data_IF_722657299294
#
_entry.id   IF_722657299294
#
_cell.length_a   1.000
_cell.length_b   1.000
_cell.length_c   1.000
_cell.angle_alpha   90.00
_cell.angle_beta   90.00
_cell.angle_gamma   90.00
#
_symmetry.space_group_name_H-M   'P 1'
#
loop_
_entity.id
_entity.type
_entity.pdbx_description
1 polymer ?
#
# COMPACT_ATOMS: atom_id res chain seq x y z
N UNK A 1 31.90 -26.38 -4.06
CA UNK A 1 31.94 -26.22 -2.33
C UNK A 1 32.77 -27.86 -1.91
N UNK A 2 34.01 -28.29 -1.74
CA UNK A 2 34.69 -30.02 -1.38
C UNK A 2 33.29 -30.25 0.20
N UNK A 3 32.11 -30.22 -0.08
CA UNK A 3 31.27 -30.72 0.96
C UNK A 3 31.59 -29.84 2.93
N UNK A 4 32.42 -29.16 2.53
CA UNK A 4 32.56 -28.22 4.15
C UNK A 4 31.05 -28.10 4.41
N UNK A 5 30.09 -27.22 3.68
CA UNK A 5 28.83 -26.80 4.21
C UNK A 5 28.00 -27.96 4.49
N UNK A 6 28.16 -29.10 3.75
CA UNK A 6 27.53 -30.28 4.07
C UNK A 6 27.69 -30.77 5.44
N UNK A 7 29.02 -30.83 6.01
CA UNK A 7 29.55 -31.23 7.00
C UNK A 7 28.48 -30.23 7.96
N UNK A 8 28.86 -29.12 8.11
CA UNK A 8 28.55 -28.02 8.99
C UNK A 8 27.37 -28.11 9.33
N UNK A 9 25.98 -28.43 8.18
CA UNK A 9 24.46 -28.87 8.51
C UNK A 9 24.53 -30.03 9.14
N UNK A 10 25.47 -30.67 9.16
CA UNK A 10 25.06 -31.88 9.80
C UNK A 10 24.85 -31.86 11.85
N UNK A 11 23.56 -31.85 12.18
CA UNK A 11 22.71 -31.70 13.24
C UNK A 11 22.14 -30.18 12.83
N UNK A 12 22.07 -29.24 12.39
CA UNK A 12 21.60 -28.60 12.16
C UNK A 12 19.91 -28.52 11.96
N UNK A 13 19.30 -28.20 12.90
CA UNK A 13 17.45 -28.41 12.81
C UNK A 13 17.20 -26.99 12.22
N UNK A 14 16.63 -26.16 10.77
CA UNK A 14 16.62 -25.53 10.31
C UNK A 14 15.28 -25.58 10.04
N UNK A 15 14.05 -25.24 10.82
CA UNK A 15 12.85 -24.89 10.56
C UNK A 15 12.22 -23.51 9.43
N UNK A 16 11.14 -23.77 9.07
CA UNK A 16 10.78 -22.59 8.45
C UNK A 16 10.69 -21.25 8.49
N UNK A 17 11.14 -20.03 8.47
CA UNK A 17 11.56 -19.02 9.00
C UNK A 17 12.87 -19.10 9.86
N UNK A 18 13.89 -19.85 10.05
CA UNK A 18 15.19 -20.14 10.18
C UNK A 18 16.24 -20.06 9.18
N UNK A 19 17.45 -19.19 9.77
CA UNK A 19 18.54 -19.27 8.87
C UNK A 19 19.75 -19.15 9.76
N UNK A 20 20.77 -20.12 9.61
CA UNK A 20 22.13 -19.47 9.63
C UNK A 20 23.34 -19.01 9.04
N UNK A 21 23.99 -18.27 9.47
CA UNK A 21 25.16 -17.70 8.91
C UNK A 21 26.50 -18.53 8.82
N UNK A 22 26.95 -18.87 7.88
CA UNK A 22 28.67 -19.95 8.21
C UNK A 22 29.58 -19.07 7.23
N UNK A 23 30.71 -18.48 8.20
CA UNK A 23 31.83 -17.76 7.49
C UNK A 23 32.71 -18.92 7.02
N UNK A 24 33.68 -18.81 6.07
CA UNK A 24 35.40 -19.63 6.38
C UNK A 24 35.00 -20.12 5.23
N UNK A 25 33.80 -20.67 4.08
CA UNK A 25 32.87 -21.99 4.10
C UNK A 25 33.40 -22.04 2.21
N UNK A 26 33.90 -20.75 1.83
CA UNK A 26 34.07 -20.86 0.58
C UNK A 26 35.29 -19.29 0.21
N UNK A 27 35.89 -19.34 -0.78
CA UNK A 27 37.13 -18.50 -0.97
C UNK A 27 36.40 -17.35 -1.67
N UNK A 28 35.75 -17.14 -2.38
CA UNK A 28 34.47 -16.62 -2.91
C UNK A 28 33.59 -15.61 -2.33
N UNK A 29 33.13 -16.25 -1.19
CA UNK A 29 31.97 -16.04 -0.36
C UNK A 29 32.76 -15.84 1.40
N UNK A 30 32.31 -14.45 1.26
CA UNK A 30 32.60 -14.06 2.94
C UNK A 30 31.82 -14.56 4.18
N UNK A 31 30.74 -14.87 3.48
CA UNK A 31 29.45 -15.58 4.53
C UNK A 31 28.19 -16.42 3.83
N UNK A 32 28.34 -17.10 3.99
CA UNK A 32 27.06 -18.03 3.39
C UNK A 32 25.52 -18.29 4.80
N UNK A 33 24.50 -17.96 4.05
CA UNK A 33 23.12 -18.25 4.96
C UNK A 33 22.60 -19.41 4.57
N UNK A 34 22.18 -20.08 5.11
CA UNK A 34 21.30 -21.72 4.98
C UNK A 34 19.94 -20.86 5.67
N UNK A 35 18.62 -21.61 5.16
CA UNK A 35 17.78 -20.85 5.43
C UNK A 35 16.67 -22.20 5.18
N UNK A 36 16.04 -23.00 6.03
CA UNK A 36 14.96 -23.71 6.11
C UNK A 36 13.80 -23.23 5.24
N UNK A 37 13.43 -23.75 4.19
CA UNK A 37 12.63 -23.62 2.99
C UNK A 37 10.98 -24.18 3.60
N UNK A 38 11.43 -24.91 4.51
CA UNK A 38 9.81 -25.80 5.13
C UNK A 38 10.10 -26.98 4.17
N UNK A 39 8.53 -27.77 3.69
CA UNK A 39 8.12 -28.91 3.58
C UNK A 39 8.26 -29.14 1.82
N UNK A 40 9.02 -29.64 0.89
CA UNK A 40 8.63 -29.72 -0.30
C UNK A 40 7.69 -30.03 -1.04
N UNK A 41 7.47 -29.63 -2.46
CA UNK A 41 6.17 -30.01 -2.80
C UNK A 41 4.42 -29.24 -2.58
N UNK A 42 4.77 -28.40 -1.47
CA UNK A 42 3.82 -27.20 -1.59
C UNK A 42 3.35 -26.63 -2.67
N UNK A 43 2.59 -25.64 -2.65
CA UNK A 43 1.62 -25.10 -3.66
C UNK A 43 0.20 -24.25 -3.20
N UNK A 44 -0.94 -24.34 -3.59
CA UNK A 44 -1.45 -23.72 -3.35
C UNK A 44 -2.50 -24.35 -2.38
N UNK A 45 -2.47 -23.96 -1.40
CA UNK A 45 -3.52 -24.41 0.34
C UNK A 45 -4.82 -22.90 0.12
N UNK A 46 -5.78 -23.67 -0.56
CA UNK A 46 -7.12 -23.26 -0.09
C UNK A 46 -7.86 -22.71 0.85
N UNK A 47 -7.51 -23.23 1.89
CA UNK A 47 -7.47 -22.76 3.65
C UNK A 47 -6.84 -22.07 3.56
N UNK A 48 -5.42 -21.36 3.43
CA UNK A 48 -5.05 -20.09 3.78
C UNK A 48 -5.15 -19.22 3.19
N UNK A 49 -5.69 -19.69 1.66
CA UNK A 49 -5.69 -18.70 0.46
C UNK A 49 -4.40 -18.50 0.05
N UNK A 50 -3.45 -19.02 0.12
CA UNK A 50 -1.93 -18.56 -0.23
C UNK A 50 -1.34 -19.66 -1.44
N UNK A 51 -0.31 -19.49 -1.88
CA UNK A 51 0.81 -20.07 -2.50
C UNK A 51 1.61 -20.09 -1.75
N UNK A 52 1.64 -21.56 -0.65
CA UNK A 52 2.68 -21.49 0.06
C UNK A 52 4.19 -22.06 -0.15
N UNK A 53 4.61 -22.54 -1.31
CA UNK A 53 5.61 -22.35 -1.92
C UNK A 53 6.09 -21.46 -1.78
N UNK A 54 5.66 -20.65 -2.74
CA UNK A 54 6.21 -18.93 -2.85
C UNK A 54 6.40 -18.39 -1.37
N UNK A 55 5.49 -18.23 -0.46
CA UNK A 55 5.86 -17.60 0.44
C UNK A 55 6.77 -18.17 1.53
N UNK A 56 6.77 -19.08 1.29
CA UNK A 56 8.11 -20.46 1.89
C UNK A 56 9.12 -20.09 1.15
N UNK A 57 9.34 -19.29 0.09
CA UNK A 57 10.75 -18.67 -0.41
C UNK A 57 10.94 -17.02 -0.42
N UNK A 58 9.64 -16.59 -0.20
CA UNK A 58 10.03 -15.44 0.23
C UNK A 58 10.40 -15.22 1.95
N UNK A 59 9.81 -15.99 2.74
CA UNK A 59 10.34 -16.22 3.80
C UNK A 59 11.82 -16.61 4.57
N UNK A 60 12.46 -17.49 3.61
CA UNK A 60 13.55 -17.96 3.42
C UNK A 60 14.54 -17.34 2.66
N UNK A 61 14.20 -16.24 1.84
CA UNK A 61 15.29 -15.46 1.48
C UNK A 61 14.92 -14.39 2.31
N UNK A 62 14.08 -13.51 2.97
CA UNK A 62 14.44 -12.71 3.99
C UNK A 62 14.77 -12.95 5.19
N UNK A 63 14.72 -14.24 5.70
CA UNK A 63 15.62 -14.54 6.99
C UNK A 63 17.18 -14.52 6.64
N UNK A 64 17.20 -15.10 5.64
CA UNK A 64 18.62 -15.40 4.93
C UNK A 64 19.38 -14.03 4.84
N UNK A 65 18.44 -13.03 4.00
CA UNK A 65 19.87 -11.46 3.63
C UNK A 65 19.58 -11.31 4.28
N UNK A 66 18.26 -10.92 4.85
CA UNK A 66 18.21 -10.09 6.45
C UNK A 66 19.82 -10.34 7.94
N UNK A 67 20.11 -11.86 7.97
CA UNK A 67 20.98 -12.17 8.59
C UNK A 67 22.05 -11.52 7.96
N UNK A 68 22.76 -12.33 6.69
CA UNK A 68 23.88 -11.39 6.39
C UNK A 68 23.91 -9.86 6.41
N UNK A 69 22.48 -9.40 5.81
CA UNK A 69 22.82 -7.87 6.27
C UNK A 69 23.13 -6.94 7.58
N UNK A 70 22.63 -8.04 8.58
CA UNK A 70 23.21 -7.56 9.74
C UNK A 70 24.66 -8.03 10.24
N UNK A 71 25.50 -9.14 9.51
CA UNK A 71 26.50 -9.18 9.67
C UNK A 71 27.40 -8.85 8.79
N UNK A 72 27.25 -7.05 8.20
CA UNK A 72 27.65 -6.28 7.32
C UNK A 72 27.99 -6.74 6.10
N UNK A 73 27.04 -7.86 5.43
CA UNK A 73 27.22 -8.30 3.96
C UNK A 73 26.18 -6.92 3.01
N UNK A 74 27.06 -6.70 2.58
CA UNK A 74 26.23 -5.31 1.48
C UNK A 74 25.98 -5.78 0.02
N UNK A 75 26.71 -6.92 -0.21
CA UNK A 75 26.27 -8.10 -1.68
C UNK A 75 25.89 -8.84 -1.50
N UNK A 76 25.02 -9.79 -1.90
CA UNK A 76 24.01 -10.66 -1.61
C UNK A 76 23.97 -11.47 -2.53
N UNK A 77 24.22 -12.43 -2.75
CA UNK A 77 23.60 -13.51 -4.07
C UNK A 77 22.46 -13.99 -3.56
N UNK A 78 21.34 -14.17 -4.19
CA UNK A 78 20.32 -14.69 -3.56
C UNK A 78 19.88 -16.03 -4.84
N UNK A 79 19.92 -17.50 -3.94
CA UNK A 79 19.10 -18.42 -5.09
C UNK A 79 17.83 -18.31 -5.15
N UNK A 80 17.86 -18.24 -6.59
CA UNK A 80 16.74 -18.21 -7.12
C UNK A 80 15.51 -19.55 -6.45
N UNK A 81 16.04 -20.61 -6.47
CA UNK A 81 15.14 -21.73 -5.68
C UNK A 81 14.02 -22.24 -6.84
N UNK A 82 12.97 -22.70 -6.92
CA UNK A 82 11.45 -23.22 -7.68
C UNK A 82 10.74 -21.88 -8.15
N UNK A 83 11.42 -20.62 -7.87
CA UNK A 83 10.54 -18.99 -8.05
C UNK A 83 11.40 -18.38 -7.46
N UNK A 84 12.53 -17.47 -8.37
CA UNK A 84 13.43 -16.39 -8.44
C UNK A 84 12.60 -15.01 -8.62
N UNK A 85 11.20 -14.91 -8.42
CA UNK A 85 10.50 -13.95 -8.40
C UNK A 85 10.24 -13.84 -6.87
N UNK A 86 9.93 -14.89 -6.26
CA UNK A 86 9.75 -14.57 -4.66
C UNK A 86 10.77 -14.80 -3.90
N UNK A 87 11.67 -14.92 -4.29
CA UNK A 87 13.17 -15.27 -3.40
C UNK A 87 13.57 -13.48 -3.93
N UNK A 88 13.41 -12.67 -5.06
CA UNK A 88 13.54 -11.78 -5.22
C UNK A 88 13.12 -10.87 -4.51
N UNK A 89 11.47 -10.83 -4.25
CA UNK A 89 10.78 -9.77 -3.15
C UNK A 89 10.74 -10.41 -2.14
N UNK A 90 11.16 -11.61 -1.06
CA UNK A 90 11.47 -11.75 0.05
C UNK A 90 13.14 -11.24 0.36
N UNK A 91 13.57 -11.21 -0.13
CA UNK A 91 15.37 -10.51 0.12
C UNK A 91 15.11 -9.26 0.05
N UNK A 92 14.23 -8.94 -0.87
CA UNK A 92 14.29 -7.07 -1.26
C UNK A 92 13.67 -6.27 -0.06
N UNK A 93 12.47 -7.02 0.32
CA UNK A 93 11.78 -6.87 1.18
C UNK A 93 12.30 -6.78 2.64
N UNK A 94 12.74 -7.92 3.04
CA UNK A 94 13.24 -7.79 3.79
C UNK A 94 14.91 -7.09 4.76
N UNK A 95 15.40 -7.22 3.56
CA UNK A 95 16.55 -5.87 3.80
C UNK A 95 16.50 -4.75 3.42
N UNK A 96 15.21 -3.83 3.06
CA UNK A 96 15.20 -2.76 3.44
C UNK A 96 15.24 -2.08 4.45
N UNK A 97 15.38 -0.74 4.52
CA UNK A 97 15.28 -0.09 5.83
C UNK A 97 15.07 1.66 5.71
N UNK A 98 14.05 2.10 6.23
CA UNK A 98 14.15 3.93 6.47
C UNK A 98 14.58 4.42 7.22
N UNK A 99 15.58 4.80 6.84
CA UNK A 99 16.96 5.79 7.33
C UNK A 99 17.39 7.16 6.57
N UNK A 100 16.42 7.97 5.91
CA UNK A 100 16.61 9.29 5.91
C UNK A 100 16.54 10.36 7.03
N UNK A 101 16.07 10.18 7.67
CA UNK A 101 16.21 10.54 8.91
C UNK A 101 17.21 10.70 10.33
N UNK A 102 17.79 9.36 9.90
CA UNK A 102 18.99 8.86 10.63
C UNK A 102 20.23 10.05 10.62
N UNK A 103 20.95 10.26 11.52
CA UNK A 103 22.01 10.75 11.48
C UNK A 103 23.00 9.55 10.55
N UNK A 104 23.87 10.24 9.77
CA UNK A 104 25.10 10.02 8.20
C UNK A 104 25.68 9.03 8.81
N UNK A 105 25.84 8.94 10.32
CA UNK A 105 27.04 7.92 10.24
C UNK A 105 26.48 6.40 11.19
N UNK A 106 24.84 6.54 11.36
CA UNK A 106 24.64 5.85 12.23
C UNK A 106 23.31 5.17 10.89
N UNK A 107 23.74 5.64 9.59
CA UNK A 107 22.89 5.09 8.20
C UNK A 107 23.99 3.86 7.52
N UNK A 108 23.21 2.86 7.62
CA UNK A 108 24.06 1.32 6.94
C UNK A 108 23.83 1.50 5.65
N UNK A 109 24.55 0.83 4.70
CA UNK A 109 24.74 1.13 3.80
C UNK A 109 23.59 0.24 2.86
N UNK A 110 22.98 0.35 1.71
CA UNK A 110 22.11 -0.53 1.11
C UNK A 110 22.69 -1.35 0.56
N UNK A 111 21.60 -2.79 0.63
CA UNK A 111 22.37 -4.37 0.31
C UNK A 111 21.68 -4.28 -1.02
N UNK A 112 22.79 -4.29 -1.60
CA UNK A 112 22.16 -5.04 -3.77
C UNK A 112 22.15 -6.47 -3.34
N UNK A 113 20.99 -6.85 -4.14
CA UNK A 113 21.14 -7.81 -4.17
C UNK A 113 21.24 -8.50 -5.28
N UNK A 114 21.67 -9.73 -5.99
CA UNK A 114 21.94 -10.33 -7.29
C UNK A 114 21.59 -11.67 -7.39
N UNK A 115 21.06 -12.06 -8.83
CA UNK A 115 20.87 -13.73 -8.50
C UNK A 115 21.70 -14.65 -8.69
N UNK A 116 21.44 -15.98 -7.60
CA UNK A 116 23.08 -16.57 -7.73
C UNK A 116 23.08 -17.90 -8.80
N UNK A 117 24.04 -17.89 -9.64
CA UNK A 117 24.50 -18.65 -10.57
C UNK A 117 23.55 -18.52 -11.64
N UNK A 118 22.51 -17.68 -11.75
CA UNK A 118 22.45 -17.17 -13.50
C UNK A 118 21.85 -15.63 -13.66
N UNK A 119 22.36 -15.28 -14.43
CA UNK A 119 22.50 -13.48 -14.31
C UNK A 119 21.16 -13.55 -15.48
N UNK A 120 20.24 -14.16 -15.86
CA UNK A 120 19.35 -14.26 -16.76
C UNK A 120 17.57 -15.03 -16.56
N UNK A 121 17.32 -14.65 -15.20
CA UNK A 121 16.00 -14.34 -15.36
C UNK A 121 15.01 -13.09 -14.83
N UNK A 122 13.93 -13.45 -16.00
CA UNK A 122 12.92 -12.11 -16.00
C UNK A 122 12.25 -11.91 -14.64
N UNK A 123 11.88 -13.45 -14.05
CA UNK A 123 11.14 -13.18 -12.61
C UNK A 123 12.14 -12.66 -11.58
N UNK A 124 12.97 -13.11 -11.42
CA UNK A 124 14.20 -12.46 -10.19
C UNK A 124 14.04 -10.93 -10.34
N UNK A 125 14.32 -9.92 -11.70
CA UNK A 125 13.84 -8.76 -11.88
C UNK A 125 12.56 -8.42 -11.85
N UNK A 126 11.69 -9.11 -12.11
CA UNK A 126 10.46 -8.56 -11.93
C UNK A 126 10.21 -8.80 -10.07
N UNK A 127 10.53 -9.68 -9.23
CA UNK A 127 10.49 -9.30 -8.10
C UNK A 127 11.07 -8.23 -7.25
N UNK A 128 12.47 -8.12 -8.10
CA UNK A 128 12.86 -6.60 -7.28
C UNK A 128 12.35 -5.61 -7.46
N UNK A 129 11.98 -5.72 -8.68
CA UNK A 129 10.83 -4.32 -9.48
C UNK A 129 9.40 -3.69 -8.12
N UNK A 130 9.06 -5.71 -8.25
CA UNK A 130 7.76 -5.41 -7.56
C UNK A 130 7.73 -5.00 -6.06
N UNK A 131 8.74 -5.58 -5.13
CA UNK A 131 9.47 -5.48 -3.71
C UNK A 131 9.93 -3.54 -3.83
N UNK A 132 10.85 -3.16 -4.66
CA UNK A 132 11.38 -1.57 -4.63
C UNK A 132 9.91 -0.88 -4.76
N UNK A 133 8.64 -1.23 -5.31
CA UNK A 133 7.20 -0.61 -5.65
C UNK A 133 6.73 -0.34 -4.61
N UNK A 134 6.57 -1.72 -3.59
CA UNK A 134 5.96 -1.95 -2.42
C UNK A 134 6.46 -1.00 -1.33
N UNK A 135 8.58 -0.77 -1.10
CA UNK A 135 9.26 -0.07 -0.46
C UNK A 135 8.81 1.00 -0.64
N UNK A 136 8.51 1.63 -1.74
CA UNK A 136 8.51 2.97 -2.03
C UNK A 136 7.13 3.12 -1.28
N UNK A 137 6.21 2.54 -1.39
CA UNK A 137 5.11 2.98 -0.81
C UNK A 137 5.49 2.98 1.03
N UNK A 138 6.06 2.06 1.25
CA UNK A 138 6.90 1.60 3.33
C UNK A 138 7.37 3.18 3.35
N UNK A 139 8.53 3.31 2.15
CA UNK A 139 9.22 4.83 2.35
C UNK A 139 8.24 5.98 2.51
N UNK A 140 7.01 6.14 1.53
CA UNK A 140 6.17 7.13 1.66
C UNK A 140 5.21 7.13 2.98
N UNK A 141 5.06 5.82 3.69
CA UNK A 141 4.39 5.51 5.01
C UNK A 141 5.22 6.00 5.96
N UNK A 142 6.01 5.64 6.44
CA UNK A 142 7.19 5.76 7.48
C UNK A 142 7.59 7.11 7.62
N UNK A 143 7.30 7.93 6.62
CA UNK A 143 8.06 9.48 6.83
C UNK A 143 7.04 10.18 7.80
N UNK A 144 7.66 10.90 8.91
CA UNK A 144 6.95 11.57 9.15
C UNK A 144 6.43 12.91 8.76
N UNK A 145 4.96 13.35 9.72
CA UNK A 145 3.99 13.89 8.56
C UNK A 145 4.13 15.23 8.38
N UNK A 146 5.47 15.87 9.23
CA UNK A 146 5.48 17.12 9.17
C UNK A 146 6.65 17.13 8.29
N UNK A 147 7.56 15.98 7.51
CA UNK A 147 8.23 15.88 6.47
C UNK A 147 7.77 14.97 4.98
N UNK A 148 6.25 14.75 5.09
CA UNK A 148 5.51 14.28 4.58
C UNK A 148 3.95 14.93 4.12
N UNK A 149 4.26 16.28 3.92
CA UNK A 149 3.07 17.15 3.94
C UNK A 149 1.92 17.08 2.75
N UNK A 150 1.11 17.43 2.07
CA UNK A 150 0.31 17.09 0.94
C UNK A 150 1.16 17.21 -0.01
N UNK A 151 1.63 18.33 0.10
CA UNK A 151 2.58 18.83 -1.46
C UNK A 151 3.71 17.99 -1.57
N UNK A 152 4.61 17.55 -0.12
CA UNK A 152 5.64 17.04 -0.23
C UNK A 152 5.63 15.66 -1.09
N UNK A 153 4.15 14.87 -0.40
CA UNK A 153 4.06 13.72 -0.53
C UNK A 153 3.42 14.26 -2.58
N UNK A 154 3.30 15.13 -3.18
CA UNK A 154 3.07 15.06 -4.67
C UNK A 154 4.55 15.47 -5.56
N UNK A 155 5.23 15.87 -4.58
CA UNK A 155 6.70 16.22 -4.96
C UNK A 155 7.48 14.55 -5.09
N UNK A 156 7.10 13.73 -3.92
CA UNK A 156 7.87 12.48 -4.01
C UNK A 156 7.31 11.75 -5.24
N UNK A 157 6.07 11.84 -5.08
CA UNK A 157 5.41 10.87 -6.86
C UNK A 157 5.66 11.69 -7.98
N UNK A 158 5.61 12.61 -8.34
CA UNK A 158 6.33 13.25 -9.10
C UNK A 158 7.93 12.76 -9.56
N UNK A 159 8.35 12.62 -8.37
CA UNK A 159 9.99 12.35 -8.74
C UNK A 159 9.93 10.71 -8.84
N UNK A 160 9.31 9.98 -8.76
CA UNK A 160 9.26 8.44 -8.57
C UNK A 160 8.56 8.44 -9.74
N UNK A 161 7.75 9.17 -10.47
CA UNK A 161 6.69 8.43 -11.46
C UNK A 161 6.98 8.80 -12.92
N UNK A 162 7.28 10.28 -13.42
CA UNK A 162 7.63 10.72 -13.90
C UNK A 162 8.61 10.54 -14.77
N UNK A 163 9.76 10.02 -14.71
CA UNK A 163 11.44 9.17 -15.31
C UNK A 163 10.71 7.94 -15.92
N UNK A 164 9.49 6.76 -15.34
CA UNK A 164 8.84 6.21 -15.79
C UNK A 164 7.62 5.80 -17.37
N UNK A 165 7.31 7.79 -17.39
CA UNK A 165 6.29 7.74 -18.37
C UNK A 165 4.49 7.95 -17.46
N UNK A 166 4.73 7.94 -16.43
CA UNK A 166 3.47 8.37 -15.59
C UNK A 166 3.09 10.26 -15.64
N UNK A 167 1.80 10.21 -15.92
CA UNK A 167 1.08 11.50 -16.12
C UNK A 167 1.11 11.72 -14.36
N UNK A 168 1.70 13.25 -13.80
CA UNK A 168 1.13 13.12 -12.79
C UNK A 168 0.84 14.89 -13.05
N UNK A 169 -0.17 14.85 -12.28
CA UNK A 169 -1.03 16.37 -12.57
C UNK A 169 -1.80 16.77 -11.00
N UNK A 170 -1.16 17.63 -10.84
CA UNK A 170 -1.07 18.18 -9.01
C UNK A 170 -2.08 19.09 -9.11
N UNK A 171 -3.41 19.36 -8.51
CA UNK A 171 -4.84 19.89 -8.92
C UNK A 171 -4.46 20.89 -7.09
N UNK A 172 -4.27 22.17 -7.08
CA UNK A 172 -4.26 22.15 -6.14
C UNK A 172 -5.68 22.71 -5.12
N UNK A 173 -5.96 24.00 -4.28
CA UNK A 173 -6.93 24.59 -3.06
C UNK A 173 -7.81 24.79 -4.26
N UNK A 174 -7.47 26.02 -5.46
CA UNK A 174 -8.11 26.70 -6.44
C UNK A 174 -8.76 26.03 -7.24
N UNK A 175 -8.24 24.90 -7.62
CA UNK A 175 -9.07 23.82 -8.79
C UNK A 175 -9.73 23.16 -7.78
N UNK A 176 -9.82 22.63 -6.78
CA UNK A 176 -10.79 21.97 -6.12
C UNK A 176 -11.94 22.85 -5.92
N UNK A 177 -12.19 24.14 -5.71
CA UNK A 177 -13.12 24.99 -5.74
C UNK A 177 -13.93 25.36 -6.96
N UNK A 178 -13.05 25.28 -8.13
CA UNK A 178 -13.72 25.43 -9.57
C UNK A 178 -14.41 24.09 -9.31
N UNK A 179 -13.99 23.54 -8.98
CA UNK A 179 -14.42 21.52 -9.13
C UNK A 179 -15.49 21.31 -8.01
N UNK A 180 -15.74 22.96 -7.56
CA UNK A 180 -16.95 22.31 -6.11
C UNK A 180 -16.91 21.28 -5.35
N UNK A 181 -15.26 20.56 -4.90
CA UNK A 181 -15.44 19.31 -4.06
C UNK A 181 -15.93 19.93 -2.86
N UNK A 182 -16.47 20.10 -2.54
CA UNK A 182 -17.01 20.80 -0.87
C UNK A 182 -16.95 19.84 0.42
N UNK A 183 -17.09 18.86 -0.21
CA UNK A 183 -17.17 17.16 0.64
C UNK A 183 -15.30 17.45 1.29
N UNK A 184 -14.53 17.09 -0.02
CA UNK A 184 -13.21 17.28 0.52
C UNK A 184 -12.73 18.28 1.23
N UNK A 185 -12.99 19.27 0.43
CA UNK A 185 -12.32 20.87 1.29
C UNK A 185 -12.82 21.10 2.57
N UNK A 186 -13.94 21.04 3.06
CA UNK A 186 -14.79 20.93 4.54
C UNK A 186 -14.20 19.70 5.10
N UNK A 187 -13.73 18.58 4.90
CA UNK A 187 -12.72 18.13 5.98
C UNK A 187 -10.99 18.43 5.99
N UNK A 188 -10.85 19.33 5.11
CA UNK A 188 -9.38 19.44 5.33
C UNK A 188 -9.06 20.99 5.90
N UNK A 189 -10.07 22.28 5.90
CA UNK A 189 -10.06 23.16 6.18
C UNK A 189 -9.36 23.20 7.78
N UNK A 190 -9.15 21.95 8.46
CA UNK A 190 -9.12 22.32 9.98
C UNK A 190 -7.07 22.32 10.20
N UNK A 191 -6.82 21.74 9.04
CA UNK A 191 -5.15 22.30 8.82
C UNK A 191 -4.49 23.27 7.91
N UNK A 192 -3.48 24.16 8.43
CA UNK A 192 -2.78 25.05 7.58
C UNK A 192 -2.48 24.18 6.37
N UNK A 193 -2.02 22.94 6.56
CA UNK A 193 -1.38 22.40 5.24
C UNK A 193 -2.54 22.61 3.85
N UNK A 194 -2.43 23.23 3.18
CA UNK A 194 -3.14 23.15 1.47
C UNK A 194 -3.82 21.68 1.01
N UNK A 195 -5.38 21.58 0.91
CA UNK A 195 -5.12 20.20 0.48
C UNK A 195 -5.26 20.22 -1.31
N UNK A 196 -4.55 19.34 -1.71
CA UNK A 196 -4.89 18.77 -3.08
C UNK A 196 -4.92 17.81 -3.44
N UNK A 197 -5.62 17.66 -4.85
CA UNK A 197 -5.99 16.09 -5.24
C UNK A 197 -4.61 15.74 -6.46
N UNK A 198 -4.02 14.84 -6.38
CA UNK A 198 -2.85 14.08 -7.31
C UNK A 198 -4.12 13.31 -7.91
N UNK A 199 -3.63 13.34 -9.78
CA UNK A 199 -4.38 12.94 -10.29
C UNK A 199 -2.74 12.19 -11.22
N UNK A 200 -2.98 11.07 -11.43
CA UNK A 200 -1.79 9.95 -12.11
C UNK A 200 -2.32 9.59 -13.70
N UNK A 201 -1.84 9.66 -14.43
CA UNK A 201 -1.99 8.77 -15.78
C UNK A 201 -1.36 7.61 -16.22
N UNK A 202 -1.30 6.35 -16.82
CA UNK A 202 -0.53 5.41 -17.02
C UNK A 202 -1.49 4.96 -18.58
N UNK A 203 -0.61 5.00 -20.03
CA UNK A 203 -1.60 5.05 -21.13
C UNK A 203 -0.70 4.13 -21.70
N UNK A 204 -0.97 2.54 -21.74
CA UNK A 204 0.32 2.14 -22.47
C UNK A 204 -1.06 0.63 -23.61
N UNK A 205 -2.10 0.51 -23.03
CA UNK A 205 -3.30 0.27 -24.04
C UNK A 205 -3.76 1.40 -24.80
N UNK A 206 -4.58 1.06 -25.90
CA UNK A 206 -5.17 1.36 -27.38
C UNK A 206 -5.86 2.97 -26.27
N UNK A 207 -5.95 4.10 -26.89
CA UNK A 207 -6.70 5.51 -25.99
C UNK A 207 -8.22 5.14 -26.01
N UNK A 208 -8.81 4.43 -26.65
CA UNK A 208 -10.05 4.17 -26.32
C UNK A 208 -10.42 2.92 -25.86
N UNK A 209 -9.70 2.23 -24.90
CA UNK A 209 -9.68 0.94 -24.25
C UNK A 209 -10.07 1.92 -22.91
N UNK A 210 -10.96 1.60 -22.36
CA UNK A 210 -11.74 2.41 -21.22
C UNK A 210 -10.78 1.66 -19.61
N UNK A 211 -10.28 2.86 -19.13
CA UNK A 211 -9.00 3.08 -17.85
C UNK A 211 -9.92 2.26 -16.62
N UNK A 212 -8.73 1.47 -15.88
CA UNK A 212 -9.32 1.14 -14.01
C UNK A 212 -8.82 2.31 -13.77
N UNK A 213 -9.78 2.98 -12.46
CA UNK A 213 -9.24 3.91 -12.03
C UNK A 213 -9.06 3.79 -10.45
N UNK A 214 -8.14 3.92 -10.15
CA UNK A 214 -7.64 3.85 -8.77
C UNK A 214 -8.10 5.13 -8.15
N UNK A 215 -8.99 5.18 -6.59
CA UNK A 215 -8.79 6.40 -5.70
C UNK A 215 -8.13 5.79 -4.27
N UNK A 216 -6.98 6.48 -3.85
CA UNK A 216 -6.62 6.14 -2.46
C UNK A 216 -6.74 7.33 -1.76
N UNK A 217 -7.35 7.40 -0.30
CA UNK A 217 -7.18 7.88 0.54
C UNK A 217 -5.77 8.14 1.06
N UNK A 218 -5.47 10.20 1.02
CA UNK A 218 -4.44 10.57 1.13
C UNK A 218 -4.36 11.47 2.29
N UNK A 219 -4.77 11.08 3.52
CA UNK A 219 -4.57 12.13 4.86
C UNK A 219 -3.01 11.25 5.07
N UNK A 220 -1.96 12.81 5.08
CA UNK A 220 -0.71 12.60 5.75
C UNK A 220 -0.41 12.53 6.76
N UNK A 221 -1.68 13.69 7.87
CA UNK A 221 -1.69 12.96 9.03
C UNK A 221 -3.28 13.01 9.18
N UNK A 222 -3.29 12.07 10.72
CA UNK A 222 -5.21 12.13 11.18
C UNK A 222 -4.83 12.19 12.26
N UNK A 223 -5.33 13.24 12.93
CA UNK A 223 -5.53 13.38 14.34
C UNK A 223 -6.93 12.78 14.50
N UNK A 224 -8.28 12.87 13.99
CA UNK A 224 -9.70 12.28 13.97
C UNK A 224 -10.31 14.23 14.19
N UNK A 225 -9.81 15.19 14.14
CA UNK A 225 -10.26 16.69 13.79
C UNK A 225 -10.47 17.16 15.25
N UNK A 226 -12.07 17.05 15.71
CA UNK A 226 -12.35 17.63 17.05
C UNK A 226 -13.01 16.12 17.59
N UNK A 227 -13.13 15.38 16.97
CA UNK A 227 -13.15 13.82 17.67
C UNK A 227 -11.89 13.24 17.36
N UNK A 228 -10.93 14.04 18.56
CA UNK A 228 -9.37 13.78 18.71
C UNK A 228 -9.39 12.56 19.09
N UNK A 229 -8.20 11.45 18.38
CA UNK A 229 -7.80 10.42 18.72
C UNK A 229 -6.86 10.46 20.08
N UNK A 230 -7.20 9.19 20.79
CA UNK A 230 -6.19 8.69 21.83
C UNK A 230 -4.67 9.66 21.76
N UNK A 231 -4.04 9.67 22.59
CA UNK A 231 -2.46 9.86 22.29
C UNK A 231 -1.83 8.81 21.84
N UNK A 232 -1.93 7.61 22.76
CA UNK A 232 -1.38 6.47 22.35
C UNK A 232 -1.66 5.89 21.24
N UNK A 233 -0.50 5.44 20.22
CA UNK A 233 -0.16 4.99 18.64
C UNK A 233 -0.47 6.39 17.83
N UNK A 234 -1.04 7.43 18.56
CA UNK A 234 -0.90 8.35 17.22
C UNK A 234 -0.39 8.87 16.15
N UNK A 235 0.94 8.98 16.86
CA UNK A 235 1.98 8.91 15.98
C UNK A 235 2.12 7.99 14.37
N UNK A 236 1.13 6.44 14.49
CA UNK A 236 1.27 5.82 13.25
C UNK A 236 0.11 6.89 12.42
N UNK A 237 -0.90 7.46 12.24
CA UNK A 237 -1.40 7.91 11.76
C UNK A 237 -0.88 8.91 10.46
N UNK A 238 0.35 9.03 10.83
CA UNK A 238 1.65 9.59 9.67
C UNK A 238 0.90 8.42 8.64
N UNK A 239 1.11 7.23 8.45
CA UNK A 239 0.47 6.07 7.54
C UNK A 239 -0.68 6.29 6.98
N UNK A 240 -1.66 7.17 7.32
CA UNK A 240 -3.22 7.50 7.01
C UNK A 240 -3.27 7.59 5.66
N UNK A 241 -2.08 8.36 4.36
CA UNK A 241 -2.12 8.05 3.28
C UNK A 241 -1.58 6.86 3.01
N UNK A 242 -1.52 6.07 3.26
CA UNK A 242 -0.95 4.32 2.61
C UNK A 242 -1.58 3.99 1.63
N UNK A 243 -2.97 3.73 1.40
CA UNK A 243 -3.55 4.23 0.01
C UNK A 243 -3.27 4.51 -0.84
N UNK A 244 -3.04 6.06 -0.80
CA UNK A 244 -1.95 7.16 -1.77
C UNK A 244 -0.93 6.44 -2.15
N UNK A 245 -0.13 5.94 -1.28
CA UNK A 245 1.20 4.90 -1.57
C UNK A 245 1.08 4.32 -2.22
N UNK A 246 0.25 3.40 -2.11
CA UNK A 246 0.46 2.18 -2.90
C UNK A 246 -0.33 2.21 -4.14
N UNK A 247 -0.96 3.52 -4.64
CA UNK A 247 -1.34 3.76 -5.97
C UNK A 247 -0.34 4.45 -6.46
N UNK A 248 0.84 5.31 -5.79
CA UNK A 248 2.00 5.44 -6.44
C UNK A 248 2.98 4.01 -7.02
N UNK A 249 2.90 2.88 -5.76
CA UNK A 249 3.36 1.73 -5.70
C UNK A 249 3.04 1.18 -7.19
N UNK A 250 1.68 1.12 -7.72
CA UNK A 250 1.37 0.23 -8.03
C UNK A 250 1.58 1.18 -9.44
N UNK A 251 1.61 2.38 -10.28
CA UNK A 251 1.42 3.14 -10.98
C UNK A 251 3.06 2.74 -11.38
N UNK A 252 3.97 2.85 -10.74
CA UNK A 252 5.61 2.48 -10.48
C UNK A 252 5.86 1.12 -11.33
N UNK A 253 4.86 -0.08 -10.78
CA UNK A 253 5.47 -1.25 -10.74
C UNK A 253 4.20 -1.27 -12.46
N UNK A 254 3.66 -0.77 -12.56
CA UNK A 254 2.78 -1.07 -13.80
C UNK A 254 3.65 -0.43 -15.14
N UNK A 255 4.39 0.74 -14.90
CA UNK A 255 5.25 1.37 -15.69
C UNK A 255 6.84 0.51 -15.94
N UNK A 256 7.48 0.33 -14.89
CA UNK A 256 8.87 -0.36 -14.99
C UNK A 256 8.00 -2.27 -15.62
N UNK A 257 7.12 -2.57 -15.40
CA UNK A 257 6.78 -4.19 -16.00
C UNK A 257 6.36 -3.89 -17.80
N UNK A 258 6.11 -2.68 -18.10
CA UNK A 258 5.84 -1.95 -19.50
C UNK A 258 4.21 -2.67 -19.55
N UNK A 259 3.15 -2.40 -18.25
CA UNK A 259 2.15 -3.09 -18.64
C UNK A 259 0.81 -2.78 -19.78
N UNK A 260 0.53 -3.22 -20.47
CA UNK A 260 -0.35 -2.73 -21.62
C UNK A 260 -1.70 -2.61 -20.88
N UNK A 261 -1.63 -1.68 -20.41
CA UNK A 261 -2.80 -1.11 -19.61
C UNK A 261 -3.41 -0.14 -19.47
N UNK A 262 -4.49 1.12 -19.67
CA UNK A 262 -4.87 2.56 -19.32
C UNK A 262 -5.21 2.33 -17.58
N UNK A 263 -4.26 2.97 -17.54
CA UNK A 263 -5.06 3.20 -15.64
C UNK A 263 -4.86 4.70 -14.93
N UNK A 264 -5.36 5.19 -14.21
CA UNK A 264 -5.61 6.32 -14.12
C UNK A 264 -6.05 6.20 -12.20
N UNK A 265 -5.52 7.29 -11.43
CA UNK A 265 -5.60 7.92 -10.16
C UNK A 265 -6.00 8.90 -9.35
N UNK A 266 -6.83 9.01 -8.80
CA UNK A 266 -7.70 9.98 -8.14
C UNK A 266 -6.89 10.23 -6.34
N UNK A 267 -6.13 10.53 -5.53
CA UNK A 267 -5.69 11.05 -4.89
C UNK A 267 -5.70 12.00 -3.31
N UNK A 268 -6.94 11.82 -3.14
CA UNK A 268 -6.94 13.60 -2.29
C UNK A 268 -6.14 13.46 -1.13
N UNK A 269 -5.07 14.24 -1.26
CA UNK A 269 -3.97 14.78 -0.02
C UNK A 269 -4.70 15.80 0.64
N UNK A 270 -4.70 15.60 2.48
CA UNK A 270 -4.80 16.84 3.44
C UNK A 270 -4.18 16.09 4.62
N UNK A 271 -4.42 17.37 5.62
CA UNK A 271 -4.45 16.54 6.78
C UNK A 271 -5.97 16.56 7.95
N UNK A 272 -6.06 15.87 8.79
CA UNK A 272 -7.14 15.84 9.81
C UNK A 272 -7.13 15.93 11.17
N UNK A 273 -6.79 17.58 11.15
CA UNK A 273 -6.64 18.28 12.11
C UNK A 273 -7.80 19.24 13.35
N UNK A 274 -7.39 18.98 14.26
CA UNK A 274 -8.50 20.52 15.33
C UNK A 274 -7.60 21.70 14.67
N UNK A 275 -8.67 22.57 14.45
CA UNK A 275 -8.50 23.77 13.87
C UNK A 275 -9.56 24.97 14.32
N UNK A 276 -9.46 26.18 14.16
CA UNK A 276 -10.28 26.74 14.88
C UNK A 276 -11.82 26.66 13.34
N UNK A 277 -11.15 26.34 11.99
CA UNK A 277 -11.50 26.16 10.76
C UNK A 277 -12.10 24.80 10.67
N UNK A 278 -12.02 23.76 11.82
CA UNK A 278 -11.89 22.43 11.74
C UNK A 278 -13.94 22.37 11.23
N UNK A 279 -14.09 21.00 10.71
CA UNK A 279 -15.54 20.71 10.62
C UNK A 279 -15.94 20.32 12.25
N UNK A 280 -17.01 20.59 12.16
CA UNK A 280 -18.50 20.39 13.82
C UNK A 280 -18.87 19.07 13.43
N UNK A 281 -18.67 18.61 14.17
CA UNK A 281 -19.78 17.36 14.53
C UNK A 281 -21.27 17.82 14.38
N UNK A 282 -21.93 17.51 13.53
CA UNK A 282 -23.11 17.84 13.02
C UNK A 282 -23.07 18.83 11.70
N UNK A 283 -22.36 19.23 11.39
CA UNK A 283 -22.36 19.93 9.89
C UNK A 283 -22.26 19.04 8.81
N UNK A 284 -23.30 20.01 8.11
CA UNK A 284 -23.84 19.41 6.77
C UNK A 284 -22.88 19.69 5.74
N UNK A 285 -22.43 18.87 4.84
CA UNK A 285 -21.62 19.27 3.66
C UNK A 285 -22.30 18.94 2.21
N UNK A 286 -22.75 19.82 1.17
CA UNK A 286 -23.05 19.06 0.01
C UNK A 286 -22.09 18.78 -1.02
N UNK A 287 -22.03 17.44 -1.13
CA UNK A 287 -20.83 16.81 -2.48
C UNK A 287 -21.31 16.89 -4.01
N UNK A 288 -20.16 16.35 -4.29
CA UNK A 288 -20.42 17.15 -6.24
C UNK A 288 -21.46 16.55 -6.72
N UNK A 289 -22.23 15.53 -6.29
CA UNK A 289 -23.29 14.80 -6.70
C UNK A 289 -24.54 15.12 -6.19
N UNK A 290 -24.49 16.57 -5.21
CA UNK A 290 -25.46 17.17 -4.80
C UNK A 290 -25.99 16.67 -4.01
N UNK A 291 -25.72 15.53 -3.15
CA UNK A 291 -25.90 14.93 -2.11
C UNK A 291 -25.80 15.51 -0.83
N UNK A 292 -26.74 15.81 0.28
CA UNK A 292 -25.75 16.40 1.38
C UNK A 292 -25.33 15.23 2.72
N UNK A 293 -24.76 15.41 2.95
CA UNK A 293 -23.49 14.54 3.81
C UNK A 293 -23.45 15.15 5.48
N UNK A 294 -24.12 14.57 6.58
CA UNK A 294 -23.98 15.25 8.08
C UNK A 294 -22.40 14.49 8.43
N UNK A 295 -22.02 15.13 8.86
CA UNK A 295 -20.70 14.75 9.57
C UNK A 295 -20.72 14.68 10.75
N UNK A 296 -21.24 13.54 11.16
CA UNK A 296 -21.28 12.98 12.87
C UNK A 296 -19.97 12.95 13.60
N UNK A 297 -18.23 12.26 12.47
CA UNK A 297 -18.05 11.92 14.00
C UNK A 297 -16.64 12.69 12.57
N UNK A 298 -16.06 13.36 13.11
CA UNK A 298 -14.94 14.15 12.13
C UNK A 298 -13.40 12.80 11.77
N UNK A 299 -13.53 11.93 12.83
CA UNK A 299 -12.59 10.56 13.10
C UNK A 299 -13.04 9.59 11.93
N UNK A 300 -14.39 9.54 11.28
CA UNK A 300 -14.65 8.90 10.16
C UNK A 300 -14.33 9.79 8.40
N UNK A 301 -13.27 10.59 8.57
CA UNK A 301 -13.09 11.38 7.11
C UNK A 301 -12.63 10.75 6.24
N UNK A 302 -12.16 9.84 6.04
CA UNK A 302 -11.57 9.31 4.98
C UNK A 302 -13.14 8.87 3.73
N UNK A 303 -13.86 8.54 4.34
CA UNK A 303 -15.03 8.61 3.40
C UNK A 303 -15.90 9.54 3.08
N UNK A 304 -15.53 10.69 3.36
CA UNK A 304 -15.91 12.21 3.03
C UNK A 304 -14.93 12.89 2.26
N UNK A 305 -13.64 12.57 2.08
CA UNK A 305 -12.38 13.45 1.47
C UNK A 305 -12.74 12.81 -0.16
N UNK A 306 -13.30 11.24 0.29
CA UNK A 306 -12.96 10.15 -1.09
C UNK A 306 -14.43 10.24 -1.81
N UNK A 307 -15.61 11.00 -1.61
CA UNK A 307 -16.96 11.12 -2.18
C UNK A 307 -16.81 12.05 -2.97
N UNK A 308 -15.88 13.42 -3.14
CA UNK A 308 -16.30 14.03 -4.35
C UNK A 308 -15.07 13.36 -5.54
N UNK A 309 -13.98 13.21 -5.23
CA UNK A 309 -13.26 12.71 -6.26
C UNK A 309 -13.76 11.25 -6.62
N UNK A 310 -14.78 10.16 -6.19
CA UNK A 310 -15.37 9.12 -6.74
C UNK A 310 -16.31 9.87 -7.26
N UNK A 311 -16.97 10.84 -7.19
CA UNK A 311 -17.91 11.29 -8.32
C UNK A 311 -17.32 11.67 -9.54
N UNK A 312 -15.95 12.52 -9.10
CA UNK A 312 -15.39 12.90 -10.78
C UNK A 312 -14.73 12.03 -11.38
N UNK A 313 -14.62 10.78 -10.60
CA UNK A 313 -14.22 9.43 -11.45
C UNK A 313 -14.96 9.16 -12.42
N UNK A 314 -16.08 9.19 -12.53
CA UNK A 314 -16.90 9.19 -13.66
C UNK A 314 -16.58 10.05 -14.79
N UNK A 315 -16.08 10.70 -15.05
CA UNK A 315 -16.09 11.68 -16.09
C UNK A 315 -14.83 11.01 -16.50
N UNK A 316 -13.99 10.04 -16.53
CA UNK A 316 -13.53 9.37 -17.30
C UNK A 316 -13.52 7.82 -17.39
N UNK A 317 -15.21 7.83 -17.54
CA UNK A 317 -15.33 6.40 -17.83
C UNK A 317 -15.07 5.46 -17.80
N UNK A 318 -14.39 4.72 -16.63
CA UNK A 318 -13.90 3.61 -16.62
C UNK A 318 -14.25 2.46 -16.02
N UNK A 319 -13.99 1.56 -16.62
CA UNK A 319 -14.22 0.00 -16.79
C UNK A 319 -14.33 -0.52 -15.12
N UNK A 320 -13.48 -0.21 -13.72
CA UNK A 320 -13.85 -0.72 -12.99
C UNK A 320 -12.78 0.54 -12.41
N UNK A 321 -13.75 0.77 -11.04
CA UNK A 321 -13.03 1.78 -9.80
C UNK A 321 -12.62 0.75 -8.60
N UNK A 322 -11.64 1.07 -8.09
CA UNK A 322 -10.70 0.80 -7.28
C UNK A 322 -10.70 1.40 -6.13
N UNK A 323 -11.37 1.32 -4.93
CA UNK A 323 -11.05 2.33 -3.66
C UNK A 323 -10.56 1.70 -2.65
N UNK A 324 -9.35 2.56 -2.37
CA UNK A 324 -8.59 1.72 -1.48
C UNK A 324 -8.22 3.30 -0.22
N UNK A 325 -7.94 2.54 0.80
CA UNK A 325 -7.91 3.17 1.95
C UNK A 325 -7.71 2.91 3.42
N UNK A 326 -6.93 3.02 4.34
CA UNK A 326 -6.53 3.05 5.74
C UNK A 326 -7.89 2.91 6.40
N UNK A 327 -9.28 2.22 6.30
CA UNK A 327 -10.35 3.21 7.14
C UNK A 327 -10.80 2.33 7.85
N UNK A 328 -11.18 2.60 8.67
CA UNK A 328 -12.25 2.04 10.11
C UNK A 328 -11.51 0.98 10.71
N UNK A 329 -11.82 -0.04 11.59
CA UNK A 329 -11.55 -0.86 12.66
C UNK A 329 -11.51 -2.02 11.69
N UNK A 330 -11.14 -2.24 10.65
CA UNK A 330 -10.89 -3.50 10.02
C UNK A 330 -10.07 -4.53 10.31
N UNK A 331 -8.99 -3.55 11.20
CA UNK A 331 -7.71 -4.54 11.91
C UNK A 331 -8.18 -5.14 13.10
N UNK A 332 -9.52 -4.49 13.92
CA UNK A 332 -10.21 -5.59 14.48
C UNK A 332 -10.88 -6.79 14.32
N UNK A 333 -11.14 -6.76 12.86
CA UNK A 333 -11.86 -8.12 12.32
C UNK A 333 -10.84 -8.85 11.38
N UNK A 334 -9.96 -8.39 10.97
CA UNK A 334 -8.97 -9.25 10.26
C UNK A 334 -7.60 -9.14 11.18
N UNK A 335 -7.23 -8.19 11.63
CA UNK A 335 -5.32 -7.74 12.57
C UNK A 335 -4.74 -7.26 11.02
N UNK A 336 -4.06 -7.82 10.56
CA UNK A 336 -2.72 -8.06 9.79
C UNK A 336 -2.97 -9.23 8.98
N UNK A 337 -3.78 -10.06 8.91
CA UNK A 337 -4.06 -11.28 8.10
C UNK A 337 -4.71 -11.39 6.40
N UNK A 338 -5.09 -10.04 6.29
CA UNK A 338 -5.20 -10.02 5.01
C UNK A 338 -6.28 -8.57 4.98
N UNK A 339 -6.23 -7.82 3.56
CA UNK A 339 -6.85 -6.40 3.94
C UNK A 339 -8.30 -6.72 3.28
N UNK A 340 -9.64 -5.89 3.64
CA UNK A 340 -10.85 -6.23 3.53
C UNK A 340 -10.74 -5.72 2.43
N UNK A 341 -11.66 -6.67 1.51
CA UNK A 341 -12.17 -6.47 0.40
C UNK A 341 -14.24 -6.90 0.02
N UNK A 342 -14.56 -4.92 -0.17
CA UNK A 342 -15.84 -5.10 -0.42
C UNK A 342 -16.33 -4.94 -1.79
N UNK A 343 -16.98 -5.40 -2.76
CA UNK A 343 -17.14 -5.71 -3.83
C UNK A 343 -18.65 -6.33 -4.40
N UNK A 344 -18.99 -5.87 -5.10
CA UNK A 344 -20.87 -5.76 -5.88
C UNK A 344 -20.13 -6.89 -7.18
N UNK A 345 -19.05 -7.32 -7.38
CA UNK A 345 -18.50 -7.88 -8.22
C UNK A 345 -18.20 -9.06 -8.33
N UNK A 346 -18.33 -10.33 -8.57
CA UNK A 346 -17.81 -11.68 -8.31
C UNK A 346 -16.83 -11.66 -8.90
N UNK A 347 -16.48 -11.52 -9.96
CA UNK A 347 -15.34 -11.42 -10.60
C UNK A 347 -14.28 -10.24 -10.26
N UNK A 348 -14.47 -9.35 -10.10
CA UNK A 348 -13.88 -8.92 -8.78
C UNK A 348 -13.21 -9.82 -7.94
N UNK A 349 -14.09 -10.04 -6.99
CA UNK A 349 -13.32 -10.42 -5.71
C UNK A 349 -12.87 -11.62 -6.13
N UNK A 350 -13.11 -12.54 -7.27
CA UNK A 350 -11.94 -13.69 -7.42
C UNK A 350 -10.67 -13.57 -8.03
N UNK A 351 -10.28 -12.48 -9.01
CA UNK A 351 -9.54 -11.95 -9.30
C UNK A 351 -8.82 -11.19 -8.10
N UNK A 352 -8.89 -10.70 -7.26
CA UNK A 352 -8.09 -9.81 -6.21
C UNK A 352 -7.89 -11.10 -5.60
N UNK A 353 -8.68 -12.47 -4.65
CA UNK A 353 -8.68 -12.96 -4.72
C UNK A 353 -7.61 -14.08 -4.94
N UNK A 354 -7.31 -14.39 -5.88
CA UNK A 354 -6.38 -15.21 -6.72
C UNK A 354 -4.97 -14.13 -7.18
N UNK A 355 -4.66 -12.73 -7.00
CA UNK A 355 -3.71 -12.01 -6.98
C UNK A 355 -3.44 -11.92 -5.50
N UNK A 356 -4.13 -11.96 -4.49
CA UNK A 356 -3.74 -11.92 -3.44
C UNK A 356 -3.09 -13.06 -2.54
N UNK A 357 -3.40 -14.78 -3.29
CA UNK A 357 -3.22 -16.06 -2.87
C UNK A 357 -1.48 -16.15 -3.75
N UNK A 358 -1.17 -15.59 -4.88
CA UNK A 358 -0.26 -15.58 -5.61
C UNK A 358 0.94 -14.65 -4.92
N UNK A 359 0.56 -13.34 -4.63
CA UNK A 359 1.66 -12.60 -4.17
C UNK A 359 2.03 -12.86 -2.38
N UNK A 360 0.83 -13.37 -1.76
CA UNK A 360 0.73 -13.44 -0.35
C UNK A 360 0.77 -12.18 0.54
N UNK A 361 0.09 -11.48 -0.12
CA UNK A 361 -0.73 -10.05 0.51
C UNK A 361 -2.39 -10.41 0.00
N UNK A 362 -2.58 -11.07 1.18
CA UNK A 362 -4.52 -11.46 1.06
C UNK A 362 -5.17 -10.58 1.22
N UNK A 363 -6.69 -10.98 0.52
CA UNK A 363 -7.55 -10.21 0.79
C UNK A 363 -8.50 -11.09 1.13
N UNK A 364 -9.76 -10.53 2.03
CA UNK A 364 -10.91 -11.09 2.28
C UNK A 364 -12.05 -10.70 2.12
N UNK A 365 -13.00 -11.06 1.39
CA UNK A 365 -14.59 -10.57 1.52
C UNK A 365 -15.45 -10.39 2.40
N UNK A 366 -15.60 -8.94 2.36
CA UNK A 366 -16.41 -8.64 3.11
C UNK A 366 -18.36 -8.13 3.03
N UNK A 367 -19.32 -8.30 3.59
CA UNK A 367 -20.53 -7.91 2.78
C UNK A 367 -20.83 -6.80 2.30
N UNK A 368 -21.34 -6.88 1.36
CA UNK A 368 -21.95 -5.18 0.58
C UNK A 368 -23.57 -5.39 0.66
N UNK A 369 -24.17 -6.00 1.99
CA UNK A 369 -25.99 -6.07 2.20
C UNK A 369 -26.12 -4.54 2.16
N UNK A 370 -27.62 -4.85 1.57
CA UNK A 370 -28.68 -3.35 1.55
C UNK A 370 -28.65 -3.26 3.23
N UNK A 371 -28.82 -3.93 4.10
CA UNK A 371 -28.96 -3.80 5.50
C UNK A 371 -28.17 -2.39 5.79
N UNK A 372 -26.99 -2.84 5.11
CA UNK A 372 -25.74 -1.58 5.89
C UNK A 372 -26.25 -0.13 5.42
N UNK A 373 -26.80 0.01 4.15
CA UNK A 373 -27.34 1.55 3.39
C UNK A 373 -27.97 2.03 4.13
N UNK A 374 -28.88 0.69 4.47
CA UNK A 374 -30.54 1.65 5.12
C UNK A 374 -29.83 2.09 6.72
N UNK A 375 -28.69 1.67 6.91
CA UNK A 375 -27.92 2.61 8.81
C UNK A 375 -27.31 4.11 8.61
N UNK A 376 -26.86 4.03 6.77
CA UNK A 376 -26.11 5.27 6.32
C UNK A 376 -27.30 6.27 6.04
N UNK A 377 -28.12 6.07 5.61
CA UNK A 377 -29.34 6.54 4.44
C UNK A 377 -30.70 6.68 5.23
N UNK A 378 -30.87 7.53 6.76
CA UNK A 378 -32.21 7.39 7.08
C UNK A 378 -32.62 8.42 6.39
N UNK A 379 -34.31 8.37 7.20
CA UNK A 379 -34.84 9.16 6.39
C UNK A 379 -35.73 10.55 6.85
N UNK A 380 -35.03 11.24 7.05
CA UNK A 380 -34.65 12.61 7.27
C UNK A 380 -34.51 13.42 6.10
N UNK A 381 -34.96 13.52 5.31
CA UNK A 381 -35.05 14.38 3.88
C UNK A 381 -33.06 14.55 3.15
N UNK A 382 -33.10 13.48 2.14
CA UNK A 382 -31.91 13.98 1.40
C UNK A 382 -30.27 13.70 2.09
N UNK A 383 -29.97 13.48 3.10
CA UNK A 383 -28.78 13.78 4.11
C UNK A 383 -28.18 12.17 4.02
N UNK A 384 -27.29 11.88 3.41
CA UNK A 384 -26.00 11.07 4.43
C UNK A 384 -25.66 11.71 5.43
N UNK A 385 -25.60 9.77 6.05
CA UNK A 385 -25.39 9.79 7.49
C UNK A 385 -23.81 9.47 7.23
N UNK A 386 -22.65 10.04 8.06
CA UNK A 386 -21.43 9.76 7.97
C UNK A 386 -21.14 8.74 9.21
N UNK A 387 -21.80 8.18 10.05
CA UNK A 387 -21.87 7.03 11.05
C UNK A 387 -22.87 6.66 11.42
N UNK A 388 -23.39 5.56 11.72
CA UNK A 388 -24.34 4.92 12.77
C UNK A 388 -23.76 5.29 14.35
N UNK A 389 -25.45 5.33 14.86
CA UNK A 389 -24.55 5.56 16.28
C UNK A 389 -23.57 4.85 16.93
N UNK A 390 -23.35 3.88 16.84
CA UNK A 390 -22.10 3.21 16.90
C UNK A 390 -21.32 2.15 16.11
N UNK A 391 -21.52 2.53 14.78
CA UNK A 391 -21.06 1.59 13.89
C UNK A 391 -20.53 2.58 13.07
N UNK A 392 -19.22 2.26 11.83
CA UNK A 392 -18.73 3.25 10.68
C UNK A 392 -19.27 2.30 9.56
N UNK A 393 -19.46 2.90 8.95
CA UNK A 393 -19.87 2.02 7.40
C UNK A 393 -20.14 2.92 6.24
N UNK A 394 -19.07 1.91 5.14
CA UNK A 394 -18.40 2.95 3.81
C UNK A 394 -19.21 3.28 3.06
N UNK A 395 -18.95 4.12 2.63
CA UNK A 395 -19.66 5.20 1.29
C UNK A 395 -19.18 4.10 -0.10
N UNK A 396 -19.96 3.95 -1.17
CA UNK A 396 -19.39 3.71 -2.54
C UNK A 396 -20.19 4.70 -3.33
#
# INVERSE_FOLDING_TARGET
>A
MEGKLTNLLKGAQLGRGQAEVYTNVHIDYAAIAVAGLGPEGEGMDTLEGLDVCKENIRVASAVAASKLQNSGVNTILVEGFTNSEAAAEGAALAVWQYQEFKNKEEQQANTKLELFESPEGDGFKRGLIKAECQNLARTLEEAPANRLTPYMFAERAVAALCSCGVQVNVRDKHWLEEKKMNAFLTMAKGSCQPPLLLELGYCAAAPEEKPVLIIGKGLTFDSGGLFTKKCEGMMKHRADMAAAAVAVGVFKCAAMLNLPVNIKALLPLAENLPGGLAVKPGDVVMGLNGKSIRIDHTDAEGRVIMADPLVFAASYKPCLIITLGTMTDVDKALGSGGAALFTDSEVVWREMHRAGAETGDRVWRFPLWKNYRKKVTGMDIYILFQCEKNYVLLLF
#
